data_IF_771308666781
#
_entry.id   IF_771308666781
#
_cell.length_a   1.000
_cell.length_b   1.000
_cell.length_c   1.000
_cell.angle_alpha   90.00
_cell.angle_beta   90.00
_cell.angle_gamma   90.00
#
_symmetry.space_group_name_H-M   'P 1'
#
loop_
_entity.id
_entity.type
_entity.pdbx_description
1 polymer ?
#
# COMPACT_ATOMS: atom_id res chain seq x y z
N UNK A 1 -13.16 -8.87 -3.69
CA UNK A 1 -11.61 -8.75 -4.24
C UNK A 1 -11.68 -7.26 -4.20
N UNK A 2 -12.18 -6.17 -4.57
CA UNK A 2 -11.72 -4.85 -4.10
C UNK A 2 -11.45 -4.54 -2.79
N UNK A 3 -12.45 -4.86 -2.09
CA UNK A 3 -12.31 -4.50 -0.87
C UNK A 3 -11.33 -4.84 0.24
N UNK A 4 -10.75 -6.12 -0.36
CA UNK A 4 -9.53 -7.15 0.16
C UNK A 4 -8.26 -6.46 -0.57
N UNK A 5 -8.16 -5.57 -1.61
CA UNK A 5 -7.34 -4.86 -2.44
C UNK A 5 -6.80 -3.51 -1.52
N UNK A 6 -8.00 -2.81 -1.03
CA UNK A 6 -7.91 -1.75 -0.67
C UNK A 6 -7.38 -2.29 1.10
N UNK A 7 -7.48 -2.78 1.74
CA UNK A 7 -7.30 -3.47 2.99
C UNK A 7 -5.30 -3.62 2.43
N UNK A 8 -5.43 -4.63 2.11
CA UNK A 8 -3.90 -4.64 1.05
C UNK A 8 -3.15 -3.65 1.38
N UNK A 9 -3.33 -2.49 0.70
CA UNK A 9 -3.04 -1.26 0.68
C UNK A 9 -2.36 -0.61 2.06
N UNK A 10 -3.76 -0.61 2.89
CA UNK A 10 -3.79 0.05 4.15
C UNK A 10 -2.57 -1.19 4.83
N UNK A 11 -2.22 -2.43 4.85
CA UNK A 11 -1.32 -3.35 5.57
C UNK A 11 0.08 -2.61 5.22
N UNK A 12 0.18 -2.44 3.33
CA UNK A 12 0.93 -2.04 3.01
C UNK A 12 1.80 -0.45 4.02
N UNK A 13 0.79 -0.38 4.27
CA UNK A 13 1.34 1.61 4.63
C UNK A 13 1.85 1.42 5.82
N UNK A 14 1.60 0.44 6.80
CA UNK A 14 1.95 -0.20 8.12
C UNK A 14 2.83 -0.69 8.12
N UNK A 15 3.16 -1.30 7.23
CA UNK A 15 4.55 -2.50 6.55
C UNK A 15 5.48 -1.47 6.48
N UNK A 16 5.72 -1.09 5.35
CA UNK A 16 6.61 0.42 5.11
C UNK A 16 6.89 1.31 6.13
N UNK A 17 6.03 1.41 7.01
CA UNK A 17 6.12 2.70 8.12
C UNK A 17 7.27 1.69 9.36
N UNK A 18 6.36 0.26 9.22
CA UNK A 18 7.47 -0.45 10.50
C UNK A 18 8.82 -0.59 9.75
N UNK A 19 9.27 -1.00 8.70
CA UNK A 19 10.31 -0.94 7.63
C UNK A 19 10.97 -0.29 7.79
N UNK A 20 10.86 1.38 7.51
CA UNK A 20 11.31 2.32 7.32
C UNK A 20 11.71 2.76 9.13
N UNK A 21 11.14 2.50 10.69
CA UNK A 21 11.43 2.46 11.66
C UNK A 21 12.69 1.45 12.03
N UNK A 22 12.80 0.43 11.06
CA UNK A 22 13.96 -0.37 11.30
C UNK A 22 15.19 -0.82 10.83
N UNK A 23 15.06 0.69 10.31
CA UNK A 23 16.01 1.24 9.29
C UNK A 23 16.60 2.24 10.14
N UNK A 24 15.67 2.64 11.22
CA UNK A 24 16.24 4.59 11.56
C UNK A 24 15.64 5.31 11.29
N UNK A 25 15.07 5.12 10.41
CA UNK A 25 14.24 6.45 9.27
C UNK A 25 15.40 6.29 8.16
N UNK A 26 15.99 5.42 7.52
CA UNK A 26 16.85 5.45 6.46
C UNK A 26 16.45 4.81 5.26
N UNK A 27 15.69 5.69 4.03
CA UNK A 27 14.70 5.62 3.24
C UNK A 27 15.37 4.43 2.46
N UNK A 28 16.33 4.98 1.26
CA UNK A 28 17.25 4.38 1.03
C UNK A 28 17.61 2.50 1.47
N UNK A 29 18.29 2.77 2.31
CA UNK A 29 18.91 1.37 3.14
C UNK A 29 17.62 0.54 3.37
N UNK A 30 16.25 1.23 3.74
CA UNK A 30 15.14 0.14 3.81
C UNK A 30 14.51 -0.09 2.39
N UNK A 31 14.88 0.58 1.33
CA UNK A 31 14.31 -0.03 -0.03
C UNK A 31 15.68 -0.66 -0.79
N UNK A 32 16.42 -0.69 -0.46
CA UNK A 32 17.58 -1.74 -1.35
C UNK A 32 17.04 -2.96 -0.01
N UNK A 33 16.94 -2.96 1.31
CA UNK A 33 16.71 -4.31 1.78
C UNK A 33 15.11 -5.09 1.59
N UNK A 34 14.38 -4.02 1.00
CA UNK A 34 13.05 -4.92 0.79
C UNK A 34 13.16 -5.00 -0.63
N UNK A 35 14.28 -4.77 -1.93
CA UNK A 35 14.22 -5.14 -2.86
C UNK A 35 15.02 -6.23 -2.83
N UNK A 36 16.27 -6.64 -1.97
CA UNK A 36 16.89 -7.81 -1.90
C UNK A 36 16.52 -9.13 -1.58
N UNK A 37 15.07 -8.32 -0.52
CA UNK A 37 14.00 -9.75 -0.10
C UNK A 37 13.23 -10.56 -1.70
N UNK A 38 12.88 -9.96 -2.10
CA UNK A 38 12.04 -9.59 -3.41
C UNK A 38 12.84 -10.43 -4.43
N UNK A 39 13.91 -10.39 -4.64
CA UNK A 39 14.84 -10.68 -6.01
C UNK A 39 15.37 -12.03 -5.33
N UNK A 40 15.65 -12.23 -3.87
CA UNK A 40 16.30 -13.50 -3.62
C UNK A 40 15.64 -14.88 -3.92
N UNK A 41 14.38 -15.12 -4.33
CA UNK A 41 13.57 -16.19 -4.03
C UNK A 41 12.81 -16.47 -5.46
N UNK A 42 12.99 -17.56 -6.10
CA UNK A 42 12.16 -18.01 -7.17
C UNK A 42 11.44 -18.95 -6.86
N UNK A 43 11.41 -19.38 -5.48
CA UNK A 43 10.58 -20.53 -4.57
C UNK A 43 10.36 -19.90 -3.11
N UNK A 44 9.77 -18.91 -2.79
CA UNK A 44 9.50 -17.75 -1.16
C UNK A 44 9.67 -19.21 -0.26
N UNK A 45 10.25 -19.01 0.68
CA UNK A 45 9.91 -20.25 1.58
C UNK A 45 9.53 -19.26 2.78
N UNK A 46 8.99 -19.31 3.93
CA UNK A 46 8.66 -18.61 5.10
C UNK A 46 8.55 -19.81 6.01
N UNK A 47 9.57 -19.18 7.06
CA UNK A 47 9.48 -20.06 8.63
C UNK A 47 8.63 -19.35 9.71
N UNK A 48 8.07 -20.23 10.21
CA UNK A 48 7.23 -19.56 11.28
C UNK A 48 6.71 -21.02 12.40
N UNK A 49 7.20 -20.21 13.54
CA UNK A 49 7.00 -21.50 14.46
C UNK A 49 7.64 -23.12 14.52
N UNK A 50 9.17 -22.81 13.90
CA UNK A 50 10.15 -23.63 13.74
C UNK A 50 9.52 -24.68 12.16
N UNK A 51 8.18 -24.48 11.41
CA UNK A 51 8.20 -25.12 10.49
C UNK A 51 8.34 -23.80 9.07
N UNK A 52 8.44 -24.32 8.05
CA UNK A 52 8.47 -23.90 6.79
C UNK A 52 7.19 -24.24 5.54
N UNK A 53 6.97 -23.24 5.35
CA UNK A 53 5.80 -22.63 4.16
C UNK A 53 6.35 -22.05 2.64
N UNK A 54 6.01 -22.91 1.93
CA UNK A 54 6.04 -23.04 1.01
C UNK A 54 4.93 -22.05 -0.09
N UNK A 55 4.78 -20.60 0.26
CA UNK A 55 3.93 -19.89 0.03
C UNK A 55 3.00 -19.40 -1.38
N UNK A 56 3.97 -20.22 -2.63
CA UNK A 56 2.88 -20.49 -3.49
C UNK A 56 2.46 -21.66 -3.62
N UNK A 57 2.59 -22.37 -2.77
CA UNK A 57 1.73 -23.77 -3.14
C UNK A 57 0.52 -23.74 -2.02
N UNK A 58 0.27 -22.55 -1.65
CA UNK A 58 -0.91 -22.38 -0.46
C UNK A 58 -2.00 -21.54 -1.12
N UNK A 59 -3.20 -21.64 -0.83
CA UNK A 59 -4.04 -20.86 -0.43
C UNK A 59 -4.03 -19.80 -0.30
N UNK A 60 -4.88 -18.64 -0.79
CA UNK A 60 -4.62 -17.22 -0.16
C UNK A 60 -5.14 -16.94 1.41
N UNK A 61 -6.13 -17.88 2.35
CA UNK A 61 -6.16 -17.54 3.01
C UNK A 61 -4.92 -18.29 4.14
N UNK A 62 -4.73 -19.54 3.95
CA UNK A 62 -3.62 -19.60 4.66
C UNK A 62 -2.44 -18.86 4.49
N UNK A 63 -2.09 -18.34 3.40
CA UNK A 63 -1.00 -17.20 3.46
C UNK A 63 -1.31 -16.04 4.11
N UNK A 64 -2.81 -15.42 4.10
CA UNK A 64 -3.26 -14.46 5.19
C UNK A 64 -2.79 -15.07 6.70
N UNK A 65 -3.80 -16.32 6.96
CA UNK A 65 -3.36 -16.56 8.38
C UNK A 65 -1.98 -16.65 8.62
N UNK A 66 -1.13 -16.79 7.76
CA UNK A 66 0.44 -16.93 7.99
C UNK A 66 1.27 -15.87 7.82
N UNK A 67 0.38 -14.87 6.99
CA UNK A 67 1.05 -13.11 7.73
C UNK A 67 0.52 -13.08 8.68
N UNK A 68 -0.94 -12.87 9.39
CA UNK A 68 -1.17 -12.30 10.27
C UNK A 68 -0.36 -12.99 11.54
N UNK A 69 -0.01 -14.14 11.79
CA UNK A 69 0.72 -15.04 12.85
C UNK A 69 1.80 -14.20 12.97
N UNK A 70 2.52 -13.84 11.81
CA UNK A 70 3.76 -13.25 11.20
C UNK A 70 3.82 -11.64 12.10
N UNK A 71 2.92 -11.00 11.33
CA UNK A 71 2.23 -9.90 12.38
C UNK A 71 2.01 -10.10 13.83
N UNK A 72 1.83 -10.70 14.31
CA UNK A 72 1.18 -10.91 15.83
C UNK A 72 2.76 -10.98 15.99
N UNK A 73 3.88 -12.07 15.96
CA UNK A 73 4.89 -12.09 16.62
C UNK A 73 6.43 -10.95 16.18
N UNK A 74 5.64 -10.04 15.44
CA UNK A 74 6.14 -8.72 15.42
C UNK A 74 7.35 -8.76 14.23
N UNK A 75 6.99 -9.68 13.17
CA UNK A 75 7.57 -9.92 11.70
C UNK A 75 6.41 -9.39 10.91
N UNK A 76 7.75 -9.59 9.60
CA UNK A 76 6.79 -9.44 8.32
C UNK A 76 7.63 -9.32 7.37
N UNK A 77 6.77 -10.33 6.35
CA UNK A 77 7.50 -11.00 5.21
C UNK A 77 6.65 -10.19 3.57
N UNK A 78 7.88 -9.23 3.21
CA UNK A 78 7.75 -8.80 2.07
C UNK A 78 7.57 -9.80 0.98
N UNK A 79 8.11 -10.57 0.86
CA UNK A 79 8.00 -11.65 -0.15
C UNK A 79 6.44 -12.23 -0.13
N UNK A 80 5.94 -12.61 1.15
CA UNK A 80 4.45 -13.27 1.23
C UNK A 80 3.56 -12.29 1.06
N UNK A 81 3.77 -11.28 1.45
CA UNK A 81 2.88 -10.03 0.70
C UNK A 81 2.44 -9.98 -0.30
N UNK A 82 3.54 -9.53 -1.29
CA UNK A 82 3.78 -9.45 -2.67
C UNK A 82 2.87 -10.58 -3.14
N UNK A 83 3.22 -11.59 -2.55
CA UNK A 83 2.47 -12.91 -3.36
C UNK A 83 1.15 -12.84 -3.07
N UNK A 84 0.38 -12.66 -1.35
CA UNK A 84 -0.58 -12.30 -1.43
C UNK A 84 -1.86 -11.09 -2.15
N UNK A 85 -0.74 -10.25 -2.33
CA UNK A 85 -1.33 -9.29 -3.65
C UNK A 85 -1.65 -10.07 -4.84
N UNK A 86 -0.62 -10.63 -5.70
CA UNK A 86 -0.70 -11.31 -6.91
C UNK A 86 -1.61 -12.59 -6.18
N UNK A 87 -2.40 -12.93 -5.52
CA UNK A 87 -2.69 -14.29 -5.29
C UNK A 87 -4.54 -13.30 -5.16
N UNK A 88 -4.20 -11.72 -5.35
CA UNK A 88 -5.92 -10.99 -4.83
C UNK A 88 -5.73 -10.00 -6.66
N UNK A 89 -5.31 -10.54 -7.25
CA UNK A 89 -5.14 -10.38 -8.63
C UNK A 89 -5.04 -8.54 -8.78
N UNK A 90 -4.02 -8.44 -8.15
CA UNK A 90 -3.54 -6.44 -7.82
C UNK A 90 -1.89 -6.90 -8.66
N UNK A 91 -1.65 -5.70 -9.43
CA UNK A 91 -0.18 -5.92 -9.88
C UNK A 91 0.47 -5.25 -8.58
N UNK A 92 2.18 -5.01 -8.51
CA UNK A 92 3.25 -4.06 -7.89
C UNK A 92 2.39 -2.69 -8.25
N UNK A 93 2.55 -2.30 -9.54
CA UNK A 93 2.22 -1.11 -10.44
C UNK A 93 0.53 -0.56 -9.11
N UNK A 94 -0.20 -1.20 -9.35
CA UNK A 94 -1.49 -1.43 -9.14
C UNK A 94 -1.31 -1.02 -7.47
N UNK A 95 -0.69 -1.61 -6.65
CA UNK A 95 -0.55 -1.80 -5.42
C UNK A 95 0.09 -0.31 -5.14
N UNK A 96 0.98 0.24 -6.01
CA UNK A 96 2.09 1.70 -5.64
C UNK A 96 1.83 2.82 -6.34
N UNK A 97 -0.05 2.50 -7.11
CA UNK A 97 -0.72 3.55 -7.75
C UNK A 97 -2.16 3.74 -6.24
N UNK A 98 -2.08 2.72 -5.79
CA UNK A 98 -2.89 3.22 -4.65
C UNK A 98 -2.53 3.51 -3.51
N UNK A 99 -1.82 3.07 -3.37
CA UNK A 99 -0.74 3.67 -1.97
C UNK A 99 -0.22 4.90 -2.07
N UNK A 100 0.50 5.31 -3.21
CA UNK A 100 0.81 6.81 -3.32
C UNK A 100 -0.83 8.04 -3.68
N UNK A 101 -1.74 6.93 -4.44
CA UNK A 101 -3.23 7.47 -3.74
C UNK A 101 -3.72 8.03 -2.98
N UNK A 102 -4.14 7.02 -1.99
CA UNK A 102 -4.50 7.14 -0.68
C UNK A 102 -3.48 7.73 0.31
N UNK A 103 -1.91 7.87 0.60
CA UNK A 103 -1.39 8.94 1.11
C UNK A 103 -1.52 10.16 0.78
N UNK A 104 -1.40 10.73 -0.89
CA UNK A 104 -1.59 11.92 -1.22
C UNK A 104 -3.00 12.32 -0.68
N UNK A 105 -4.45 11.72 -1.03
CA UNK A 105 -5.62 12.27 -0.12
C UNK A 105 -5.58 12.45 1.50
N UNK A 106 -4.89 11.34 1.88
CA UNK A 106 -4.65 11.82 3.94
C UNK A 106 -3.69 12.99 3.53
N UNK A 107 -2.88 13.57 2.54
CA UNK A 107 -1.91 14.54 3.01
C UNK A 107 -3.02 15.92 2.76
N UNK A 108 -3.74 15.47 1.59
CA UNK A 108 -4.90 16.77 0.83
C UNK A 108 -5.75 17.39 2.22
N UNK A 109 -6.30 15.78 2.96
CA UNK A 109 -7.48 15.81 3.65
C UNK A 109 -6.75 16.90 4.88
N UNK A 110 -5.81 16.62 5.35
CA UNK A 110 -5.14 17.34 6.43
C UNK A 110 -5.21 18.96 6.67
N UNK A 111 -4.42 19.52 5.21
CA UNK A 111 -4.57 20.44 4.58
C UNK A 111 -5.61 21.41 4.44
N UNK A 112 -6.74 20.62 4.18
CA UNK A 112 -7.86 20.98 3.80
C UNK A 112 -8.57 21.19 5.07
N UNK A 113 -8.26 21.02 6.19
CA UNK A 113 -8.59 21.57 7.91
C UNK A 113 -9.43 19.90 7.89
N UNK A 114 -8.78 18.91 7.91
CA UNK A 114 -9.83 17.66 8.27
C UNK A 114 -9.58 17.79 9.61
N UNK A 115 -8.16 18.33 10.42
CA UNK A 115 -8.33 17.97 11.69
C UNK A 115 -9.18 19.09 12.69
N UNK A 116 -9.51 20.14 11.91
CA UNK A 116 -10.04 21.14 12.09
C UNK A 116 -11.45 21.52 11.66
N UNK A 117 -12.06 20.52 11.49
CA UNK A 117 -13.79 19.37 11.09
C UNK A 117 -14.19 20.35 9.88
N UNK A 118 -13.40 21.18 8.68
CA UNK A 118 -13.74 21.93 8.10
C UNK A 118 -13.90 21.52 6.69
N UNK A 119 -12.71 20.30 6.56
CA UNK A 119 -13.07 19.63 4.90
C UNK A 119 -14.27 18.92 4.57
N UNK A 120 -14.48 19.18 3.49
CA UNK A 120 -15.48 18.24 2.63
C UNK A 120 -15.53 17.35 2.43
N UNK A 121 -15.71 16.01 3.00
CA UNK A 121 -15.31 14.44 2.27
C UNK A 121 -16.28 14.62 1.12
N UNK A 122 -17.47 14.81 0.72
CA UNK A 122 -18.47 14.92 -0.34
C UNK A 122 -18.04 16.24 -1.07
N UNK A 123 -17.78 16.25 -2.49
CA UNK A 123 -17.18 16.96 -3.40
C UNK A 123 -18.56 16.74 -4.36
N UNK A 124 -18.94 17.83 -4.84
CA UNK A 124 -19.95 17.07 -6.00
C UNK A 124 -20.84 16.41 -5.70
N UNK A 125 -21.59 15.75 -4.76
CA UNK A 125 -22.34 14.76 -4.71
C UNK A 125 -21.52 13.32 -4.36
N UNK A 126 -19.97 12.89 -5.01
CA UNK A 126 -19.53 12.12 -4.61
C UNK A 126 -17.90 12.17 -3.61
N UNK A 127 -18.11 10.55 -2.94
CA UNK A 127 -16.92 10.89 -2.07
C UNK A 127 -15.53 10.94 -2.50
N UNK A 128 -14.87 11.94 -1.44
CA UNK A 128 -13.26 12.27 -2.35
C UNK A 128 -12.22 10.71 -2.87
N UNK A 129 -12.83 9.81 -2.11
CA UNK A 129 -12.28 8.47 -2.56
C UNK A 129 -12.85 8.73 -4.42
N UNK A 130 -13.89 8.64 -4.48
CA UNK A 130 -13.85 8.37 -5.87
C UNK A 130 -13.46 9.50 -6.63
N UNK A 131 -13.04 11.04 -6.44
CA UNK A 131 -12.15 11.65 -7.43
C UNK A 131 -10.72 11.08 -7.52
N UNK A 132 -10.20 10.05 -5.95
CA UNK A 132 -9.31 10.10 -6.37
C UNK A 132 -9.08 9.05 -7.13
N UNK A 133 -10.09 7.96 -7.64
CA UNK A 133 -9.93 6.95 -8.56
C UNK A 133 -9.63 7.64 -9.66
N UNK A 134 -10.90 8.82 -10.01
CA UNK A 134 -10.51 9.36 -11.57
C UNK A 134 -9.61 10.10 -12.22
N UNK A 135 -8.69 10.30 -10.73
CA UNK A 135 -7.61 11.12 -10.91
C UNK A 135 -6.33 9.97 -11.33
N UNK A 136 -5.82 9.54 -9.99
CA UNK A 136 -5.67 8.02 -10.81
C UNK A 136 -5.29 7.48 -12.11
N UNK A 137 -6.43 7.27 -12.24
CA UNK A 137 -6.89 6.81 -13.85
C UNK A 137 -6.35 7.07 -14.90
N UNK A 138 -6.42 8.87 -14.84
CA UNK A 138 -6.01 9.96 -15.97
C UNK A 138 -4.84 10.10 -15.52
N UNK A 139 -3.42 9.45 -15.13
CA UNK A 139 -1.94 9.75 -14.80
C UNK A 139 -0.86 8.51 -14.78
N UNK A 140 0.05 8.86 -15.60
CA UNK A 140 1.05 8.03 -15.67
C UNK A 140 1.87 7.93 -14.36
N UNK A 141 1.66 6.68 -14.12
CA UNK A 141 2.35 6.31 -12.62
C UNK A 141 3.66 6.29 -12.86
N UNK A 142 4.19 6.09 -13.95
CA UNK A 142 6.20 6.69 -14.52
C UNK A 142 6.48 7.40 -14.16
N UNK A 143 5.63 8.74 -13.99
CA UNK A 143 5.80 10.28 -14.14
C UNK A 143 6.63 10.22 -12.57
N UNK A 144 7.62 10.91 -12.96
CA UNK A 144 8.60 11.02 -11.51
C UNK A 144 7.84 12.48 -10.45
N UNK A 145 6.75 13.07 -11.00
CA UNK A 145 6.73 14.07 -10.28
C UNK A 145 4.93 13.48 -9.80
N UNK A 146 4.34 12.04 -9.92
CA UNK A 146 3.31 11.31 -10.08
C UNK A 146 2.12 11.95 -8.51
N UNK A 147 3.03 12.17 -7.38
CA UNK A 147 2.94 12.32 -6.34
C UNK A 147 1.69 13.70 -6.74
N UNK A 148 2.57 14.70 -6.79
CA UNK A 148 2.15 15.88 -7.15
C UNK A 148 1.36 15.93 -8.20
N UNK A 149 1.22 15.49 -9.34
CA UNK A 149 -0.10 15.21 -10.49
C UNK A 149 -1.29 14.92 -9.63
N UNK A 150 -1.17 13.82 -8.73
CA UNK A 150 -1.99 13.24 -8.07
C UNK A 150 -2.84 14.37 -6.91
N UNK A 151 -1.93 15.31 -6.60
CA UNK A 151 -2.23 16.28 -5.66
C UNK A 151 -3.28 17.59 -5.90
N UNK A 152 -2.44 17.69 -7.09
CA UNK A 152 -2.75 18.96 -8.46
C UNK A 152 -4.23 18.57 -8.91
N UNK A 153 -4.50 17.25 -9.31
CA UNK A 153 -5.60 16.80 -9.65
C UNK A 153 -7.05 16.74 -8.55
N UNK A 154 -6.49 16.38 -7.51
CA UNK A 154 -7.73 16.99 -6.13
C UNK A 154 -7.91 18.40 -5.89
N UNK A 155 -6.48 18.76 -6.17
CA UNK A 155 -7.43 20.28 -5.74
C UNK A 155 -7.86 21.19 -6.58
N UNK A 156 -7.92 20.50 -7.88
CA UNK A 156 -8.72 20.82 -9.29
C UNK A 156 -10.53 20.82 -9.28
N UNK A 157 -10.36 19.63 -8.20
CA UNK A 157 -12.09 19.06 -7.81
C UNK A 157 -12.52 19.67 -6.63
N UNK A 158 -11.58 19.99 -5.58
CA UNK A 158 -11.76 20.19 -4.68
C UNK A 158 -13.22 21.50 -4.59
N UNK A 159 -14.09 21.59 -3.54
CA UNK A 159 -15.00 23.01 -3.82
C UNK A 159 -14.57 23.66 -2.88
N UNK A 160 -14.42 25.20 -3.86
CA UNK A 160 -13.49 26.23 -3.00
C UNK A 160 -14.80 26.79 -2.20
#
# INVERSE_FOLDING_TARGET
MPQLQMELVDIWHFALSASIIDYDGDVEATAHALAAQLAQQAEPMVTFDGKDYAIKKQALLDNLELMAGLCAAKRFSVPLFMHIVAQCEMSGDELYRQYVGKNVLNFFRQDNGYKAGTYQKTWQGREDNEHLVDVLDALDINNPDYADEVYQGLQQRYPS
#
